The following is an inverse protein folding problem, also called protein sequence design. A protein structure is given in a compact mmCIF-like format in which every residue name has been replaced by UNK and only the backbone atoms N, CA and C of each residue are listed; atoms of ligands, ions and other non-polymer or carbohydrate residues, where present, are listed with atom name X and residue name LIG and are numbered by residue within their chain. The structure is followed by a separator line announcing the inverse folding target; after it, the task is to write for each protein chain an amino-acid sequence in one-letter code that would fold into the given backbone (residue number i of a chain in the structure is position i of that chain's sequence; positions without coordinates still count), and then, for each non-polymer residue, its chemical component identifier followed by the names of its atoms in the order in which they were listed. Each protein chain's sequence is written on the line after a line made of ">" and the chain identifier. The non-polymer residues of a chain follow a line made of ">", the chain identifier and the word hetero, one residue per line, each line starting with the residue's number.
data_IF_074413823120
#
_entry.id   IF_074413823120
#
_cell.length_a   1.000
_cell.length_b   1.000
_cell.length_c   1.000
_cell.angle_alpha   90.00
_cell.angle_beta   90.00
_cell.angle_gamma   90.00
#
_symmetry.space_group_name_H-M   'P 1'
#
loop_
_entity.id
_entity.type
_entity.pdbx_description
1 polymer ?
#
# COMPACT_ATOMS: atom_id res chain seq x y z
N UNK A 1 -20.45 22.16 15.31
CA UNK A 1 -20.22 21.15 14.67
C UNK A 1 -18.85 21.19 14.66
N UNK A 2 -18.04 21.89 14.46
CA UNK A 2 -16.15 22.21 15.07
C UNK A 2 -15.78 20.86 16.33
N UNK A 3 -17.26 21.12 17.34
CA UNK A 3 -16.66 20.73 18.80
C UNK A 3 -17.40 19.28 18.48
N UNK A 4 -17.75 18.78 17.54
CA UNK A 4 -18.46 17.22 17.18
C UNK A 4 -17.47 17.01 16.34
N UNK A 5 -17.04 17.38 15.14
CA UNK A 5 -16.14 17.18 14.30
C UNK A 5 -14.39 16.83 14.93
N UNK A 6 -14.36 17.14 16.09
CA UNK A 6 -12.87 16.72 17.26
C UNK A 6 -13.33 15.59 17.94
N UNK A 7 -14.80 15.11 17.91
CA UNK A 7 -15.28 14.02 18.93
C UNK A 7 -15.39 12.70 17.74
N UNK A 8 -15.57 12.79 16.66
CA UNK A 8 -15.75 12.02 15.70
C UNK A 8 -15.08 11.31 15.05
N UNK A 9 -13.53 11.32 15.35
CA UNK A 9 -12.58 10.97 14.80
C UNK A 9 -10.83 11.22 16.04
N UNK A 10 -11.20 11.14 17.24
CA UNK A 10 -10.17 11.62 18.22
C UNK A 10 -8.76 10.79 18.33
N UNK A 11 -8.08 10.30 17.29
CA UNK A 11 -7.04 10.02 16.75
C UNK A 11 -6.18 9.88 15.37
N UNK A 12 -5.39 11.37 15.03
CA UNK A 12 -4.98 11.73 14.31
C UNK A 12 -4.47 10.48 13.28
N UNK A 13 -4.87 10.95 11.90
CA UNK A 13 -4.70 9.49 11.01
C UNK A 13 -3.67 10.29 9.82
N UNK A 14 -2.66 9.67 9.26
CA UNK A 14 -1.62 9.55 7.71
C UNK A 14 -2.14 8.38 6.97
N UNK A 15 -2.40 8.89 5.78
CA UNK A 15 -2.64 7.97 5.06
C UNK A 15 -1.43 8.23 3.77
N UNK A 16 -0.61 6.71 3.84
CA UNK A 16 0.29 7.22 3.14
C UNK A 16 0.42 6.08 1.73
N UNK A 17 0.28 6.56 0.44
CA UNK A 17 0.05 6.05 -1.07
C UNK A 17 1.61 6.14 -2.01
N UNK A 18 1.40 5.03 -2.43
CA UNK A 18 2.30 5.06 -3.76
C UNK A 18 2.15 4.03 -4.70
N UNK A 19 2.66 4.05 -5.72
CA UNK A 19 2.42 3.62 -7.13
C UNK A 19 3.64 3.22 -7.36
N UNK A 20 3.59 1.89 -8.25
CA UNK A 20 5.15 1.27 -8.35
C UNK A 20 6.22 1.07 -7.54
N UNK A 21 7.38 2.13 -8.02
CA UNK A 21 8.51 2.09 -6.97
C UNK A 21 8.02 2.95 -5.83
N UNK A 22 7.24 3.83 -6.13
CA UNK A 22 6.69 4.95 -5.09
C UNK A 22 5.79 4.30 -4.26
N UNK A 23 4.72 3.03 -4.40
CA UNK A 23 4.15 1.91 -3.34
C UNK A 23 5.59 1.31 -2.92
N UNK A 24 6.89 0.77 -3.21
CA UNK A 24 7.80 0.53 -2.26
C UNK A 24 8.29 1.59 -1.16
N UNK A 25 8.34 2.72 -1.67
CA UNK A 25 8.59 3.96 -0.66
C UNK A 25 7.83 4.30 0.38
N UNK A 26 6.37 3.92 -0.28
CA UNK A 26 5.16 4.23 0.70
C UNK A 26 5.18 3.26 2.20
N UNK A 27 5.65 1.91 1.84
CA UNK A 27 5.39 1.27 2.41
C UNK A 27 6.80 0.99 3.28
N UNK A 28 8.01 1.43 3.22
CA UNK A 28 9.09 1.81 3.83
C UNK A 28 9.08 3.08 4.80
N UNK A 29 8.35 3.79 4.20
CA UNK A 29 7.52 5.72 4.56
C UNK A 29 6.52 5.06 5.69
N UNK A 30 5.57 4.44 5.80
CA UNK A 30 4.62 4.06 6.83
C UNK A 30 5.11 3.15 7.97
N UNK A 31 6.25 2.53 7.67
CA UNK A 31 7.42 1.76 8.45
C UNK A 31 7.49 2.73 9.39
N UNK A 32 8.47 3.69 9.30
CA UNK A 32 9.61 4.77 9.80
C UNK A 32 8.70 5.20 9.72
N UNK A 33 7.46 6.33 9.83
CA UNK A 33 6.25 6.68 10.46
C UNK A 33 6.04 6.00 12.08
N UNK A 34 5.51 4.85 11.58
CA UNK A 34 5.04 4.39 12.40
C UNK A 34 6.08 3.54 13.70
N UNK A 35 7.22 3.72 13.51
CA UNK A 35 8.08 3.91 14.22
C UNK A 35 8.64 4.69 15.09
N UNK A 36 8.21 5.92 14.97
CA UNK A 36 8.14 7.34 15.52
C UNK A 36 7.09 7.39 17.24
N UNK A 37 7.50 7.89 17.99
CA UNK A 37 6.87 8.06 19.37
C UNK A 37 5.62 8.97 19.02
N UNK A 38 5.00 8.76 17.97
CA UNK A 38 3.43 9.92 17.41
C UNK A 38 2.45 9.30 17.86
N UNK A 39 1.80 9.54 19.00
CA UNK A 39 0.51 9.03 18.54
C UNK A 39 -0.32 9.11 17.01
N UNK A 40 0.19 8.32 15.92
CA UNK A 40 -0.70 9.13 14.35
C UNK A 40 -1.30 7.23 14.50
N UNK A 41 -2.56 6.72 13.97
CA UNK A 41 -2.82 6.04 13.23
C UNK A 41 -1.99 6.14 11.55
N UNK A 42 -1.51 5.20 11.05
CA UNK A 42 -0.71 5.23 10.29
C UNK A 42 -1.68 4.11 9.11
N UNK A 43 -1.77 4.50 7.96
CA UNK A 43 -2.91 3.55 6.78
C UNK A 43 -1.90 3.71 5.59
N UNK A 44 -1.48 2.59 4.98
CA UNK A 44 -0.90 2.37 3.79
C UNK A 44 -1.71 1.89 3.02
N UNK A 45 -1.59 2.21 1.73
CA UNK A 45 -2.25 1.87 0.32
C UNK A 45 -1.80 1.83 -1.23
N UNK A 46 -1.44 0.78 -1.11
CA UNK A 46 -0.27 0.96 -2.53
C UNK A 46 -1.08 0.43 -4.02
N UNK A 47 -0.30 0.79 -4.89
CA UNK A 47 -0.89 0.07 -6.44
C UNK A 47 0.27 -0.36 -7.11
N UNK A 48 0.26 -1.67 -7.62
CA UNK A 48 1.20 -2.15 -8.32
C UNK A 48 2.80 -2.28 -7.90
N UNK A 49 2.81 -2.08 -6.42
CA UNK A 49 4.47 -2.04 -5.82
C UNK A 49 4.89 -3.24 -5.66
N UNK A 50 6.23 -3.16 -5.67
CA UNK A 50 7.09 -4.45 -5.85
C UNK A 50 7.67 -4.23 -4.13
N UNK A 51 8.02 -5.90 -3.76
CA UNK A 51 8.21 -5.81 -2.45
C UNK A 51 9.29 -4.89 -2.12
N UNK A 52 9.09 -4.63 -0.72
CA UNK A 52 9.82 -3.36 -0.38
C UNK A 52 10.79 -3.83 1.14
N UNK A 53 10.62 -5.28 0.85
CA UNK A 53 11.53 -5.78 2.31
C UNK A 53 11.81 -6.97 3.06
N UNK A 54 12.64 -7.27 3.89
CA UNK A 54 12.55 -8.99 4.08
C UNK A 54 11.68 -9.72 4.99
N UNK A 55 12.21 -10.43 5.75
CA UNK A 55 10.72 -11.29 6.44
C UNK A 55 10.34 -10.26 7.93
N UNK A 56 11.59 -9.66 8.39
CA UNK A 56 12.09 -9.15 9.39
C UNK A 56 10.73 -7.65 9.48
N UNK A 57 11.53 -7.38 8.49
CA UNK A 57 10.81 -5.93 8.23
C UNK A 57 9.34 -5.95 7.62
N UNK A 58 8.43 -6.76 6.66
CA UNK A 58 7.62 -7.27 6.91
C UNK A 58 6.60 -8.22 8.18
N UNK A 59 7.49 -8.52 9.23
CA UNK A 59 6.72 -8.50 10.61
C UNK A 59 6.41 -7.87 10.96
N UNK A 60 7.46 -6.86 11.21
CA UNK A 60 7.53 -5.80 12.41
C UNK A 60 6.77 -4.18 11.56
N UNK A 61 6.29 -4.36 9.98
CA UNK A 61 5.19 -3.75 9.20
C UNK A 61 3.72 -4.42 9.83
N UNK A 62 3.86 -5.72 9.57
CA UNK A 62 2.36 -6.11 9.86
C UNK A 62 2.10 -5.50 11.59
N UNK A 63 2.43 -5.36 12.05
CA UNK A 63 2.24 -5.54 13.97
C UNK A 63 2.23 -4.01 13.92
N UNK A 64 3.00 -2.96 13.35
CA UNK A 64 2.73 -1.54 13.71
C UNK A 64 2.08 -0.39 12.48
N UNK A 65 1.82 -1.24 11.16
CA UNK A 65 0.18 -1.08 10.36
C UNK A 65 -0.22 -1.36 9.96
N UNK A 66 -0.89 -2.17 10.64
CA UNK A 66 -2.10 -3.13 10.19
C UNK A 66 -3.30 -2.81 9.63
N UNK A 67 -3.56 -1.43 8.92
CA UNK A 67 -4.33 -0.81 8.16
C UNK A 67 -3.19 -0.50 7.19
N UNK A 68 -3.34 -1.48 6.26
CA UNK A 68 -2.27 -1.58 4.92
C UNK A 68 -2.74 -2.81 3.91
N UNK A 69 -3.19 -2.10 3.01
CA UNK A 69 -3.25 -2.52 1.60
C UNK A 69 -2.77 -2.71 0.25
N UNK A 70 -2.26 -3.79 -0.58
CA UNK A 70 -1.95 -3.42 -1.38
C UNK A 70 -2.73 -3.96 -2.71
N UNK A 71 -3.07 -3.46 -3.62
CA UNK A 71 -3.74 -3.41 -4.58
C UNK A 71 -3.02 -4.29 -5.82
N UNK A 72 -3.47 -5.20 -6.15
CA UNK A 72 -2.71 -6.12 -7.29
C UNK A 72 -3.54 -6.46 -8.58
N UNK A 73 -2.75 -6.05 -9.51
CA UNK A 73 -3.66 -6.10 -10.84
C UNK A 73 -2.73 -7.32 -10.78
N UNK A 74 -3.63 -8.25 -11.70
CA UNK A 74 -3.16 -10.16 -11.81
C UNK A 74 -2.13 -10.28 -12.96
N UNK A 75 -2.30 -9.26 -14.38
CA UNK A 75 -1.35 -8.66 -15.58
C UNK A 75 -0.16 -8.05 -15.09
N UNK A 76 0.11 -7.30 -13.50
CA UNK A 76 1.36 -6.56 -13.24
C UNK A 76 2.47 -7.32 -12.90
N UNK A 77 3.31 -7.24 -13.78
CA UNK A 77 4.66 -7.71 -13.48
C UNK A 77 5.36 -7.30 -12.41
N UNK A 78 5.33 -6.01 -12.22
CA UNK A 78 5.85 -5.64 -10.43
C UNK A 78 5.56 -6.38 -9.71
N UNK A 79 4.07 -6.44 -9.01
CA UNK A 79 3.52 -7.07 -8.12
C UNK A 79 4.06 -8.47 -7.79
N UNK A 80 4.95 -9.51 -8.94
CA UNK A 80 5.55 -11.04 -8.65
C UNK A 80 7.02 -10.84 -8.82
N UNK A 81 7.25 -9.77 -8.60
CA UNK A 81 9.05 -9.39 -8.12
C UNK A 81 9.39 -9.98 -6.89
N UNK A 82 8.32 -10.71 -5.72
CA UNK A 82 9.10 -11.15 -4.87
C UNK A 82 9.05 -12.75 -4.90
N UNK A 83 9.07 -13.30 -6.74
CA UNK A 83 9.43 -14.39 -7.07
C UNK A 83 11.03 -14.41 -7.01
N UNK A 84 11.63 -13.58 -7.39
CA UNK A 84 12.93 -13.65 -7.23
C UNK A 84 13.73 -13.90 -5.45
N UNK A 85 12.94 -14.13 -4.80
CA UNK A 85 13.27 -14.33 -3.29
C UNK A 85 13.92 -13.62 -2.71
N UNK A 86 14.69 -12.39 -3.25
CA UNK A 86 15.18 -11.22 -2.63
C UNK A 86 13.98 -10.87 -1.50
N UNK A 87 13.15 -10.06 -1.88
CA UNK A 87 12.38 -9.31 -0.85
C UNK A 87 11.44 -9.85 -0.76
N UNK A 88 9.96 -9.76 0.25
CA UNK A 88 8.76 -10.20 0.64
C UNK A 88 7.72 -8.77 0.39
N UNK A 89 6.50 -9.28 0.21
CA UNK A 89 5.68 -7.79 0.05
C UNK A 89 5.00 -7.84 2.00
N UNK A 90 4.82 -6.79 2.01
CA UNK A 90 3.99 -6.04 3.23
C UNK A 90 2.80 -5.96 2.70
N UNK A 91 1.94 -5.62 4.40
CA UNK A 91 0.19 -5.37 3.56
C UNK A 91 -0.81 -6.74 3.09
N UNK A 92 -1.70 -6.07 3.54
CA UNK A 92 -3.27 -7.11 3.00
C UNK A 92 -2.84 -6.77 1.14
N UNK A 93 -2.86 -8.21 0.70
CA UNK A 93 -3.42 -8.14 -0.74
C UNK A 93 -4.72 -7.70 -1.18
N UNK A 94 -5.10 -6.77 -2.06
CA UNK A 94 -6.32 -6.62 -2.58
C UNK A 94 -5.91 -6.93 -4.07
N UNK A 95 -6.60 -8.29 -4.15
CA UNK A 95 -7.07 -8.52 -5.69
C UNK A 95 -8.17 -7.49 -6.98
N UNK A 96 -7.65 -6.73 -8.05
CA UNK A 96 -8.40 -6.43 -8.74
C UNK A 96 -9.40 -7.52 -9.35
N UNK A 97 -11.34 -7.09 -9.26
CA UNK A 97 -12.18 -8.00 -9.94
C UNK A 97 -12.01 -7.76 -11.60
N UNK A 98 -11.55 -6.92 -11.98
CA UNK A 98 -11.50 -6.48 -13.55
C UNK A 98 -9.88 -6.85 -13.57
N UNK A 99 -9.48 -7.13 -14.53
CA UNK A 99 -8.53 -7.23 -15.08
C UNK A 99 -8.03 -6.77 -16.42
N UNK A 100 -8.88 -5.50 -16.79
CA UNK A 100 -8.78 -4.93 -17.96
C UNK A 100 -8.05 -3.98 -18.27
N UNK A 101 -7.45 -3.97 -19.19
CA UNK A 101 -6.54 -3.31 -19.75
C UNK A 101 -6.79 -1.97 -20.37
N UNK A 102 -6.75 -0.49 -20.19
CA UNK A 102 -7.13 0.04 -21.11
C UNK A 102 -6.22 0.30 -22.38
N UNK A 103 -6.63 0.05 -23.88
CA UNK A 103 -6.11 0.12 -25.14
C UNK A 103 -4.75 0.73 -25.09
N UNK A 104 -4.70 1.95 -24.51
CA UNK A 104 -3.36 2.78 -24.62
C UNK A 104 -2.91 2.52 -23.13
N UNK A 105 -2.68 1.87 -22.23
CA UNK A 105 -2.04 1.82 -20.60
C UNK A 105 -1.32 -0.27 -21.06
N UNK A 106 -0.56 -0.02 -19.95
CA UNK A 106 -0.34 -1.40 -19.52
C UNK A 106 -0.74 -1.68 -18.39
N UNK A 107 -0.69 -3.07 -18.14
CA UNK A 107 -0.96 -3.52 -16.73
C UNK A 107 -0.61 -2.49 -15.59
N UNK A 108 0.77 -2.39 -15.45
CA UNK A 108 1.68 -1.85 -14.59
C UNK A 108 1.23 -0.08 -14.13
N UNK A 109 0.12 0.38 -15.44
CA UNK A 109 0.07 2.38 -15.37
C UNK A 109 -0.55 2.30 -14.33
N UNK A 110 -0.47 2.60 -14.05
CA UNK A 110 -1.75 3.69 -12.58
C UNK A 110 -3.33 3.88 -13.26
N UNK A 111 -3.34 4.26 -14.58
CA UNK A 111 -4.82 4.08 -14.60
C UNK A 111 -5.13 3.12 -15.17
N UNK A 112 -4.72 1.74 -15.24
CA UNK A 112 -5.30 0.37 -14.98
C UNK A 112 -5.81 -0.11 -13.23
N UNK A 113 -5.23 0.82 -12.95
CA UNK A 113 -5.72 0.10 -11.34
C UNK A 113 -7.18 1.03 -11.12
N UNK A 114 -7.01 2.29 -11.13
CA UNK A 114 -8.36 3.56 -10.98
C UNK A 114 -9.36 3.12 -11.31
N UNK A 115 -9.02 2.49 -12.76
CA UNK A 115 -10.25 2.06 -13.63
C UNK A 115 -11.14 0.83 -13.16
N UNK A 116 -9.77 -0.23 -12.88
CA UNK A 116 -10.66 -1.54 -12.38
C UNK A 116 -11.21 -1.06 -10.86
N UNK A 117 -10.70 -0.34 -10.33
CA UNK A 117 -11.40 -0.37 -8.72
C UNK A 117 -13.06 0.54 -8.79
N UNK A 118 -13.52 0.79 -10.27
CA UNK A 118 -14.30 1.81 -10.09
C UNK A 118 -15.50 0.57 -10.60
#
# INVERSE_FOLDING_TARGET
>A
VDEFLRTVDDEPCVTIAGHSLGGACATICALDVARRSIKVRVRCVTFGAPPAGNESFCEEFRRRVPTSHRVVHPHDPAVYLDRLRIHRHAGQPVLLRSASVPARCTPHHIETYIRCLR
#
